data_IF_987832919400
#
_entry.id   IF_987832919400
#
_cell.length_a   1.000
_cell.length_b   1.000
_cell.length_c   1.000
_cell.angle_alpha   90.00
_cell.angle_beta   90.00
_cell.angle_gamma   90.00
#
_symmetry.space_group_name_H-M   'P 1'
#
loop_
_entity.id
_entity.type
_entity.pdbx_description
1 polymer ?
#
# COMPACT_ATOMS: atom_id res chain seq x y z
N UNK A 1 21.40 -5.29 20.33
CA UNK A 1 19.93 -5.79 20.02
C UNK A 1 18.63 -4.82 19.83
N UNK A 2 18.74 -4.45 18.91
CA UNK A 2 17.68 -3.23 18.68
C UNK A 2 16.14 -4.13 19.28
N UNK A 3 15.71 -3.60 20.02
CA UNK A 3 13.99 -4.38 20.51
C UNK A 3 12.36 -3.29 19.76
N UNK A 4 12.15 -3.84 19.19
CA UNK A 4 11.19 -2.87 18.82
C UNK A 4 9.75 -3.08 19.36
N UNK A 5 8.88 -2.26 19.74
CA UNK A 5 7.73 -2.45 20.32
C UNK A 5 6.62 -2.44 19.41
N UNK A 6 5.32 -2.54 19.02
CA UNK A 6 4.27 -2.76 18.63
C UNK A 6 3.50 -1.18 19.18
N UNK A 7 3.05 -0.19 18.51
CA UNK A 7 2.49 0.88 18.73
C UNK A 7 0.70 0.56 18.63
N UNK A 8 0.40 -0.46 17.66
CA UNK A 8 -0.96 -1.03 17.92
C UNK A 8 -1.32 -2.22 17.81
N UNK A 9 -1.79 -2.93 18.86
CA UNK A 9 -2.59 -4.04 18.64
C UNK A 9 -3.57 -5.03 17.71
N UNK A 10 -4.28 -3.81 16.70
CA UNK A 10 -4.49 -4.19 15.17
C UNK A 10 -3.79 -3.35 14.43
N UNK A 11 -4.24 -4.17 13.09
CA UNK A 11 -3.60 -3.30 11.50
C UNK A 11 -3.91 -1.76 11.75
N UNK A 12 -3.10 -1.07 11.42
CA UNK A 12 -2.94 0.25 11.00
C UNK A 12 -3.62 0.83 10.05
N UNK A 13 -3.56 -0.12 9.10
CA UNK A 13 -4.75 -0.30 7.94
C UNK A 13 -4.87 -1.60 7.18
N UNK A 14 -6.82 -1.63 6.79
CA UNK A 14 -7.59 -3.00 6.72
C UNK A 14 -7.92 -2.54 5.62
N UNK A 15 -8.30 -3.76 4.77
CA UNK A 15 -9.06 -3.65 3.27
C UNK A 15 -10.61 -3.25 3.07
N UNK A 16 -10.92 -2.27 2.67
CA UNK A 16 -12.23 -1.90 2.28
C UNK A 16 -12.89 -2.16 0.90
N UNK A 17 -14.11 -3.25 1.93
CA UNK A 17 -14.67 -3.71 0.14
C UNK A 17 -15.57 -3.30 0.09
N UNK A 18 -16.16 -1.38 0.12
CA UNK A 18 -16.86 -0.73 -1.14
C UNK A 18 -15.48 -0.28 -1.80
N UNK A 19 -14.45 -0.68 -2.10
CA UNK A 19 -13.48 -0.30 -2.80
C UNK A 19 -12.52 -1.65 -3.95
N UNK A 20 -12.81 -2.25 -4.62
CA UNK A 20 -13.10 -3.47 -5.17
C UNK A 20 -11.68 -3.63 -5.19
N UNK A 21 -10.83 -2.54 -5.65
CA UNK A 21 -9.16 -2.78 -5.99
C UNK A 21 -8.35 -3.00 -4.61
N UNK A 22 -9.14 -2.95 -3.39
CA UNK A 22 -8.26 -3.26 -2.19
C UNK A 22 -9.24 -4.04 -1.15
N UNK A 23 -10.69 -4.45 -1.87
CA UNK A 23 -11.30 -5.44 -1.12
C UNK A 23 -11.08 -6.59 -0.21
N UNK A 24 -9.99 -7.16 -0.97
CA UNK A 24 -9.24 -8.57 -0.40
C UNK A 24 -8.17 -8.24 0.70
N UNK A 25 -7.27 -7.97 0.11
CA UNK A 25 -6.24 -7.73 1.12
C UNK A 25 -5.26 -6.83 0.63
N UNK A 26 -4.11 -6.07 1.77
CA UNK A 26 -3.63 -4.77 1.52
C UNK A 26 -2.18 -4.90 2.35
N UNK A 27 -0.86 -5.22 1.81
CA UNK A 27 0.07 -5.49 2.95
C UNK A 27 1.18 -4.70 1.60
N UNK A 28 2.84 -4.97 2.25
CA UNK A 28 3.62 -4.85 1.63
C UNK A 28 4.00 -3.56 1.30
N UNK A 29 4.10 -2.73 1.96
CA UNK A 29 3.47 -1.31 2.17
C UNK A 29 5.44 -0.75 2.04
N UNK A 30 5.69 0.25 1.29
CA UNK A 30 6.84 1.43 1.61
C UNK A 30 6.04 2.45 2.39
N UNK A 31 7.24 3.07 3.39
CA UNK A 31 6.78 4.11 3.71
C UNK A 31 8.25 5.15 3.92
N UNK A 32 7.74 6.59 3.80
CA UNK A 32 8.58 7.30 4.16
C UNK A 32 8.09 8.86 4.63
N UNK A 33 9.01 9.04 6.05
CA UNK A 33 9.12 10.67 6.45
C UNK A 33 9.00 11.96 5.76
N UNK A 34 7.82 12.55 5.61
CA UNK A 34 8.26 13.66 4.93
C UNK A 34 7.37 15.04 4.80
N UNK A 35 7.77 16.19 5.12
CA UNK A 35 7.06 17.27 5.40
C UNK A 35 6.09 17.09 6.52
N UNK A 36 6.62 16.68 7.67
CA UNK A 36 5.45 16.61 8.72
C UNK A 36 4.58 15.41 8.93
N UNK A 37 4.91 14.37 7.52
CA UNK A 37 3.98 13.29 7.77
C UNK A 37 4.20 12.09 7.61
N UNK A 38 4.10 10.69 7.93
CA UNK A 38 4.22 9.64 7.28
C UNK A 38 3.39 9.57 6.18
N UNK A 39 3.79 8.66 4.84
CA UNK A 39 3.44 8.59 3.62
C UNK A 39 3.62 7.32 3.58
N UNK A 40 2.43 6.40 3.42
CA UNK A 40 2.71 4.99 2.60
C UNK A 40 2.10 4.88 1.19
N UNK A 41 2.67 3.75 0.79
CA UNK A 41 2.44 3.27 -0.51
C UNK A 41 2.40 1.98 0.02
N UNK A 42 0.75 1.49 -0.54
CA UNK A 42 0.96 -0.24 -0.26
C UNK A 42 0.60 -0.45 -1.50
N UNK A 43 0.47 -2.03 -1.61
CA UNK A 43 0.04 -3.22 -2.28
C UNK A 43 -1.28 -3.13 -1.95
N UNK A 44 -2.63 -3.67 -3.11
CA UNK A 44 -3.63 -3.75 -2.97
C UNK A 44 -3.93 -4.73 -4.13
N UNK A 45 -4.95 -5.87 -3.82
CA UNK A 45 -5.71 -6.36 -4.73
C UNK A 45 -7.14 -7.28 -4.06
N UNK A 46 -7.84 -7.29 -5.11
CA UNK A 46 -9.24 -7.51 -4.66
C UNK A 46 -9.57 -9.22 -4.67
N UNK A 47 -8.52 -9.73 -4.78
CA UNK A 47 -8.90 -11.54 -4.59
C UNK A 47 -7.29 -11.90 -4.33
N UNK A 48 -7.94 -13.05 -3.31
CA UNK A 48 -6.84 -14.15 -2.80
C UNK A 48 -5.80 -14.60 -3.57
N UNK A 49 -3.89 -14.74 -3.70
CA UNK A 49 -3.55 -15.31 -4.43
C UNK A 49 -3.06 -16.31 -4.58
N UNK A 50 -4.12 -17.12 -4.09
CA UNK A 50 -4.55 -18.58 -4.64
C UNK A 50 -4.91 -19.02 -6.23
N UNK A 51 -5.44 -17.55 -6.61
CA UNK A 51 -6.56 -17.41 -8.25
C UNK A 51 -7.42 -17.78 -8.46
N UNK A 52 -8.17 -18.28 -7.36
CA UNK A 52 -9.43 -19.32 -7.54
C UNK A 52 -10.76 -18.33 -7.85
N UNK A 53 -10.27 -17.24 -7.56
CA UNK A 53 -11.60 -16.10 -7.24
C UNK A 53 -11.68 -15.22 -8.85
N UNK A 54 -10.29 -15.72 -9.44
CA UNK A 54 -9.89 -14.67 -10.97
C UNK A 54 -8.67 -14.23 -11.05
N UNK A 55 -8.44 -13.09 -11.87
CA UNK A 55 -6.86 -12.80 -11.84
C UNK A 55 -6.71 -12.31 -10.70
N UNK A 56 -5.65 -12.45 -10.51
CA UNK A 56 -4.68 -12.16 -9.11
C UNK A 56 -4.46 -10.43 -10.09
N UNK A 57 -4.73 -9.72 -9.87
CA UNK A 57 -4.13 -8.45 -10.05
C UNK A 57 -3.99 -7.14 -9.03
N UNK A 58 -2.54 -6.55 -9.02
CA UNK A 58 -2.58 -5.53 -7.67
C UNK A 58 -2.65 -4.25 -8.39
N UNK A 59 -2.39 -3.16 -7.23
CA UNK A 59 -2.25 -2.37 -7.63
C UNK A 59 -1.45 -1.14 -6.26
N UNK A 60 -1.38 -0.27 -6.36
CA UNK A 60 -0.63 0.80 -5.56
C UNK A 60 -1.81 1.62 -5.02
N UNK A 61 -2.25 1.74 -3.40
CA UNK A 61 -2.86 2.34 -2.86
C UNK A 61 -1.86 3.86 -1.63
N UNK A 62 -2.27 4.76 -1.96
CA UNK A 62 -1.45 5.96 -0.93
C UNK A 62 -2.23 6.40 0.41
N UNK A 63 -1.78 6.74 1.27
CA UNK A 63 -2.10 7.38 2.14
C UNK A 63 -1.18 7.90 3.53
N UNK A 64 -1.40 8.04 3.97
CA UNK A 64 -1.07 9.82 4.93
C UNK A 64 -1.32 9.82 6.31
N UNK A 65 -0.42 9.61 6.93
CA UNK A 65 -0.60 10.01 8.91
C UNK A 65 0.69 10.83 9.26
N UNK A 66 0.02 11.20 10.47
CA UNK A 66 0.71 12.43 11.21
C UNK A 66 1.08 11.90 12.66
N UNK A 67 1.12 10.45 12.82
CA UNK A 67 1.13 9.73 13.81
C UNK A 67 1.74 8.20 13.79
N UNK A 68 1.60 8.28 12.28
CA UNK A 68 2.42 6.87 12.16
C UNK A 68 1.04 5.40 12.12
N UNK A 69 -0.02 5.50 13.03
CA UNK A 69 -1.26 4.94 13.23
C UNK A 69 -2.46 4.66 12.70
N UNK A 70 -2.72 6.67 12.47
CA UNK A 70 -4.01 6.73 11.91
C UNK A 70 -4.15 7.36 10.58
N UNK A 71 -4.48 6.34 9.76
CA UNK A 71 -4.23 6.72 8.08
C UNK A 71 -5.40 7.27 7.76
N UNK A 72 -5.18 8.37 6.46
CA UNK A 72 -6.15 8.60 5.73
C UNK A 72 -5.75 8.35 3.98
N UNK A 73 -6.44 7.24 3.50
CA UNK A 73 -6.11 7.26 2.07
C UNK A 73 -6.93 7.78 0.98
N UNK A 74 -6.27 7.81 -0.42
CA UNK A 74 -6.89 7.78 -1.33
C UNK A 74 -8.22 7.22 -1.98
N UNK A 75 -9.16 7.38 -2.35
CA UNK A 75 -10.22 6.61 -2.41
C UNK A 75 -9.86 5.66 -4.05
N UNK A 76 -8.91 5.82 -5.09
CA UNK A 76 -8.49 5.88 -6.02
C UNK A 76 -6.80 5.06 -5.76
N UNK A 77 -6.46 3.86 -6.64
CA UNK A 77 -5.18 3.50 -6.78
C UNK A 77 -4.41 4.75 -7.17
N UNK A 78 -2.67 4.89 -6.26
CA UNK A 78 -1.61 5.76 -7.55
C UNK A 78 -1.03 5.07 -8.80
N UNK A 79 -0.96 3.67 -8.43
CA UNK A 79 -0.58 3.03 -9.86
C UNK A 79 -1.61 1.72 -10.04
N UNK A 80 -1.71 1.83 -11.06
CA UNK A 80 -2.41 0.63 -11.64
C UNK A 80 -1.42 -0.15 -13.15
N UNK A 81 -2.10 -1.44 -13.47
CA UNK A 81 -1.08 -1.67 -14.61
C UNK A 81 -1.92 -0.78 -15.96
N UNK A 82 -0.75 -0.44 -16.59
CA UNK A 82 -1.03 0.52 -18.06
C UNK A 82 -0.51 -0.37 -18.73
N UNK A 83 0.40 -1.26 -18.88
CA UNK A 83 0.96 -2.24 -20.08
C UNK A 83 0.92 -3.91 -19.90
N UNK A 84 1.51 -4.61 -21.02
CA UNK A 84 1.14 -6.03 -21.02
C UNK A 84 2.26 -6.28 -20.18
N UNK A 85 3.24 -5.88 -19.59
CA UNK A 85 4.54 -6.29 -19.01
C UNK A 85 4.26 -6.63 -17.41
N UNK A 86 3.36 -5.42 -17.38
CA UNK A 86 2.73 -5.46 -16.02
C UNK A 86 1.44 -6.26 -15.71
N UNK A 87 1.49 -7.49 -16.28
CA UNK A 87 -0.24 -7.84 -16.61
C UNK A 87 -0.55 -7.86 -15.14
N UNK A 88 -0.06 -8.44 -14.12
CA UNK A 88 -0.64 -8.69 -12.88
C UNK A 88 -0.67 -7.27 -11.99
N UNK A 89 -0.77 -6.59 -12.18
CA UNK A 89 -0.23 -4.68 -11.88
C UNK A 89 1.11 -4.46 -10.66
N UNK A 90 1.41 -3.30 -10.52
CA UNK A 90 2.51 -3.46 -9.94
C UNK A 90 2.29 -3.85 -8.51
N UNK A 91 4.13 -4.27 -8.12
CA UNK A 91 3.54 -5.37 -7.23
C UNK A 91 5.03 -4.38 -5.80
N UNK A 92 5.16 -4.07 -4.71
CA UNK A 92 5.81 -4.08 -3.46
C UNK A 92 6.39 -2.77 -3.95
N UNK A 93 6.39 -1.53 -3.38
CA UNK A 93 6.31 -0.63 -3.58
C UNK A 93 7.72 -0.20 -2.30
N UNK A 94 8.92 0.47 -2.95
CA UNK A 94 9.93 0.80 -1.93
C UNK A 94 10.26 2.50 -2.21
N UNK A 95 10.07 2.93 -1.51
CA UNK A 95 10.44 4.71 -1.62
C UNK A 95 11.90 5.01 -0.35
N UNK A 96 12.66 5.93 -1.76
CA UNK A 96 13.87 6.83 -0.81
C UNK A 96 13.77 7.73 -1.93
N UNK A 97 13.91 9.26 -0.88
CA UNK A 97 13.90 10.33 -1.15
C UNK A 97 15.72 10.90 -1.47
N UNK A 98 16.33 10.88 -2.65
CA UNK A 98 17.22 11.70 -2.72
C UNK A 98 17.30 12.82 -3.46
N UNK A 99 18.47 13.90 -2.85
CA UNK A 99 18.22 15.08 -3.92
C UNK A 99 16.86 15.66 -3.84
N UNK A 100 15.95 15.61 -3.48
CA UNK A 100 14.67 16.30 -3.33
C UNK A 100 13.79 15.76 -4.01
N UNK A 101 14.33 14.58 -4.61
CA UNK A 101 13.43 13.46 -5.86
C UNK A 101 12.71 12.01 -5.14
N UNK A 102 11.79 11.34 -5.48
CA UNK A 102 11.40 10.34 -4.81
C UNK A 102 11.66 9.17 -5.82
N UNK A 103 12.24 8.22 -5.41
CA UNK A 103 12.64 6.95 -6.01
C UNK A 103 11.94 5.89 -5.61
#
# INVERSE_FOLDING_TARGET
>A
MIKLKRLSDQPILLPKKEHPWEAEAIFNCSAIYDNGLVHMIYRATDIAPNGKEGDYINCLGYAVSKDGIHFNRLEQPILSNDTKQEARGPEDPRIVKIAGTFY
#
